data_IF_838527269068
#
_entry.id   IF_838527269068
#
_cell.length_a   1.000
_cell.length_b   1.000
_cell.length_c   1.000
_cell.angle_alpha   90.00
_cell.angle_beta   90.00
_cell.angle_gamma   90.00
#
_symmetry.space_group_name_H-M   'P 1'
#
loop_
_entity.id
_entity.type
_entity.pdbx_description
1 polymer ?
#
# COMPACT_ATOMS: atom_id res chain seq x y z
N UNK A 1 -7.43 19.94 6.32
CA UNK A 1 -9.46 19.31 6.56
C UNK A 1 -9.76 20.13 7.94
N UNK A 2 -10.78 20.63 8.31
CA UNK A 2 -11.64 21.29 9.65
C UNK A 2 -12.87 19.97 9.26
N UNK A 3 -13.56 19.98 10.74
CA UNK A 3 -14.68 19.62 10.92
C UNK A 3 -15.52 20.79 10.22
N UNK A 4 -16.67 20.45 9.09
CA UNK A 4 -17.72 21.52 8.98
C UNK A 4 -18.41 22.05 10.21
N UNK A 5 -17.84 22.97 11.19
CA UNK A 5 -18.83 23.08 12.22
C UNK A 5 -17.54 23.16 13.63
N UNK A 6 -17.61 23.74 14.57
CA UNK A 6 -17.32 23.74 16.18
C UNK A 6 -17.26 22.09 16.28
N UNK A 7 -17.96 21.33 15.79
CA UNK A 7 -17.87 19.81 16.57
C UNK A 7 -16.27 18.55 16.57
N UNK A 8 -16.40 18.08 17.61
CA UNK A 8 -15.41 16.96 17.39
C UNK A 8 -15.37 16.00 15.74
N UNK A 9 -14.21 15.86 15.63
CA UNK A 9 -14.04 14.49 14.48
C UNK A 9 -13.23 14.11 14.35
N UNK A 10 -13.58 12.21 13.94
CA UNK A 10 -12.80 11.69 13.29
C UNK A 10 -12.46 11.29 11.39
N UNK A 11 -11.39 11.76 11.37
CA UNK A 11 -10.77 11.49 9.64
C UNK A 11 -10.22 9.85 9.88
N UNK A 12 -10.37 8.92 9.36
CA UNK A 12 -9.85 7.76 8.89
C UNK A 12 -9.10 7.88 7.37
N UNK A 13 -7.92 8.24 7.24
CA UNK A 13 -7.14 7.79 6.07
C UNK A 13 -6.41 6.31 6.16
N UNK A 14 -6.59 5.71 5.17
CA UNK A 14 -6.27 4.11 4.87
C UNK A 14 -5.52 4.45 3.11
N UNK A 15 -4.31 4.20 3.36
CA UNK A 15 -3.89 3.67 2.04
C UNK A 15 -3.00 2.20 1.92
N UNK A 16 -3.59 1.96 0.45
CA UNK A 16 -2.99 0.97 -0.15
C UNK A 16 -1.82 0.88 -0.83
N UNK A 17 -1.44 -0.21 -0.96
CA UNK A 17 0.58 -0.74 -1.77
C UNK A 17 0.50 -1.82 -1.96
N UNK A 18 0.53 -2.14 -3.12
CA UNK A 18 1.46 -4.08 -3.57
C UNK A 18 2.99 -3.51 -2.98
N UNK A 19 3.48 -2.40 -3.00
CA UNK A 19 4.84 -2.23 -2.60
C UNK A 19 5.13 -2.32 -0.87
N UNK A 20 6.04 -3.02 -0.84
CA UNK A 20 7.06 -3.03 0.84
C UNK A 20 7.30 -1.88 0.94
N UNK A 21 6.96 -0.71 1.74
CA UNK A 21 7.38 0.50 2.36
C UNK A 21 8.78 0.24 3.42
N UNK A 22 9.63 0.85 3.10
CA UNK A 22 10.82 0.52 3.55
C UNK A 22 11.13 1.61 4.63
N UNK A 23 10.64 3.09 3.95
CA UNK A 23 11.39 4.26 4.85
C UNK A 23 10.34 4.71 4.70
N UNK A 24 10.08 5.90 5.14
CA UNK A 24 9.23 7.36 4.63
C UNK A 24 9.33 8.58 5.81
N UNK A 25 8.55 9.47 5.60
CA UNK A 25 8.07 10.39 6.47
C UNK A 25 6.69 10.42 6.21
N UNK A 26 5.88 10.78 7.14
CA UNK A 26 4.80 11.95 7.43
C UNK A 26 5.12 13.33 7.95
N UNK A 27 4.79 14.36 7.09
CA UNK A 27 5.20 16.02 7.34
C UNK A 27 3.81 16.76 7.07
N UNK A 28 3.14 17.22 8.78
CA UNK A 28 2.14 18.30 8.50
C UNK A 28 2.00 19.41 9.23
N UNK A 29 1.15 19.58 9.80
CA UNK A 29 0.56 21.09 10.34
C UNK A 29 -0.54 20.50 11.12
N UNK A 30 -1.11 20.84 12.62
CA UNK A 30 -1.45 20.53 13.34
C UNK A 30 -2.04 22.19 13.60
N UNK A 31 -3.03 22.84 13.52
CA UNK A 31 -3.69 24.26 13.93
C UNK A 31 -4.83 23.99 15.28
N UNK A 32 -4.73 24.95 16.26
CA UNK A 32 -5.64 24.56 17.30
C UNK A 32 -4.85 25.43 18.42
N UNK A 33 -5.47 25.61 19.55
CA UNK A 33 -4.82 26.22 20.44
C UNK A 33 -4.30 25.04 21.33
N UNK A 34 -3.49 25.43 22.28
CA UNK A 34 -3.00 24.66 23.56
C UNK A 34 -3.76 23.55 24.19
N UNK A 35 -4.76 24.40 24.66
CA UNK A 35 -6.08 23.33 25.28
C UNK A 35 -6.44 22.30 24.37
N UNK A 36 -7.03 22.82 22.79
CA UNK A 36 -7.56 21.68 21.81
C UNK A 36 -6.69 20.08 21.97
N UNK A 37 -7.27 19.45 22.57
CA UNK A 37 -7.24 17.71 21.81
C UNK A 37 -7.13 17.60 20.44
N UNK A 38 -5.73 17.36 19.57
CA UNK A 38 -5.93 17.25 18.68
C UNK A 38 -4.78 15.69 18.70
N UNK A 39 -4.99 15.12 17.92
CA UNK A 39 -4.13 13.80 17.61
C UNK A 39 -4.19 13.22 16.05
N UNK A 40 -2.95 12.59 15.91
CA UNK A 40 -2.77 12.01 14.53
C UNK A 40 -1.84 10.84 15.27
N UNK A 41 -2.54 9.83 14.48
CA UNK A 41 -2.30 8.26 14.99
C UNK A 41 -2.15 7.31 13.51
N UNK A 42 -0.97 6.22 13.82
CA UNK A 42 -0.73 5.92 12.53
C UNK A 42 -1.16 4.36 13.11
N UNK A 43 -1.44 3.56 12.05
CA UNK A 43 -1.15 1.96 12.13
C UNK A 43 -0.75 1.40 10.80
N UNK A 44 0.20 0.17 11.03
CA UNK A 44 -0.24 -0.60 9.53
C UNK A 44 -1.08 -2.17 10.01
N UNK A 45 -1.31 -3.06 8.45
CA UNK A 45 -2.05 -3.60 8.95
C UNK A 45 -0.88 -5.14 8.88
N UNK A 46 -1.30 -5.71 10.18
CA UNK A 46 -0.62 -7.11 9.98
C UNK A 46 -0.28 -8.23 8.63
N UNK A 47 0.66 -8.65 8.30
CA UNK A 47 0.65 -9.62 7.92
C UNK A 47 -0.08 -10.72 7.73
N UNK A 48 -0.80 -10.93 6.54
CA UNK A 48 -2.21 -12.29 6.28
C UNK A 48 -0.79 -13.24 6.22
N UNK A 49 -0.88 -14.01 7.11
CA UNK A 49 0.06 -15.47 7.40
C UNK A 49 0.01 -16.81 6.52
N UNK A 50 -1.34 -16.49 5.97
CA UNK A 50 -1.35 -17.80 5.38
C UNK A 50 -1.97 -17.52 3.98
N UNK A 51 -2.71 -16.68 3.45
CA UNK A 51 -3.15 -16.16 2.50
C UNK A 51 -4.18 -14.87 2.95
N UNK A 52 -4.95 -14.29 1.92
CA UNK A 52 -5.55 -12.80 1.34
C UNK A 52 -7.07 -13.26 1.88
N UNK A 53 -7.89 -14.48 2.14
CA UNK A 53 -8.74 -14.76 3.00
C UNK A 53 -8.70 -14.92 4.65
N UNK A 54 -7.36 -14.59 5.16
CA UNK A 54 -7.08 -14.33 6.45
C UNK A 54 -7.65 -13.30 7.20
N UNK A 55 -8.26 -13.34 8.02
CA UNK A 55 -9.46 -12.08 8.53
C UNK A 55 -7.92 -10.82 9.13
N UNK A 56 -8.36 -9.78 8.62
CA UNK A 56 -7.63 -8.49 8.70
C UNK A 56 -7.49 -8.12 10.24
N UNK A 57 -6.07 -8.43 10.66
CA UNK A 57 -5.30 -8.06 11.67
C UNK A 57 -4.85 -6.70 11.72
N UNK A 58 -4.71 -5.70 12.22
CA UNK A 58 -4.21 -4.15 12.49
C UNK A 58 -3.38 -4.02 13.89
N UNK A 59 -2.21 -3.65 14.15
CA UNK A 59 -0.83 -3.50 14.90
C UNK A 59 -2.02 -2.10 15.52
N UNK A 60 -1.40 -1.95 16.74
CA UNK A 60 -1.87 -1.17 17.60
C UNK A 60 -1.99 0.25 16.73
N UNK A 61 -2.90 1.66 17.77
CA UNK A 61 -2.22 2.72 17.24
C UNK A 61 -1.33 3.37 17.63
N UNK A 62 -0.46 4.05 16.95
CA UNK A 62 0.93 4.79 17.36
C UNK A 62 0.58 6.02 17.30
N UNK A 63 0.57 7.14 17.89
CA UNK A 63 0.09 8.23 18.22
C UNK A 63 1.80 9.45 17.67
N UNK A 64 1.17 9.34 16.54
CA UNK A 64 2.53 10.38 15.67
C UNK A 64 2.73 12.21 16.10
N UNK A 65 1.60 12.64 16.27
CA UNK A 65 1.52 13.96 16.72
C UNK A 65 0.50 14.26 17.77
N UNK A 66 -0.03 14.97 18.88
CA UNK A 66 -0.96 15.40 19.64
C UNK A 66 -0.64 16.58 19.78
N UNK A 67 -0.02 17.70 19.52
CA UNK A 67 -0.17 19.18 19.77
C UNK A 67 -0.09 19.95 18.49
N UNK A 68 -0.68 21.08 18.85
CA UNK A 68 -0.77 21.88 17.63
C UNK A 68 0.43 22.43 17.30
N UNK A 69 0.73 22.73 15.62
CA UNK A 69 2.30 23.04 15.42
C UNK A 69 2.48 21.84 14.10
N UNK A 70 3.96 21.96 13.61
CA UNK A 70 3.92 21.64 12.24
C UNK A 70 5.33 19.88 13.27
N UNK A 71 4.56 19.12 12.33
CA UNK A 71 5.30 17.66 12.69
C UNK A 71 6.01 16.84 11.63
N UNK A 72 6.96 16.13 11.68
CA UNK A 72 7.54 15.01 11.22
C UNK A 72 7.82 13.88 12.12
N UNK A 73 7.23 12.64 11.04
CA UNK A 73 7.92 11.19 11.61
C UNK A 73 8.74 10.91 10.76
N UNK A 74 9.10 10.60 11.31
CA UNK A 74 10.42 8.84 10.27
C UNK A 74 9.26 7.67 10.32
N UNK A 75 8.67 7.19 8.86
CA UNK A 75 8.49 5.53 9.28
C UNK A 75 9.43 4.63 8.75
N UNK A 76 9.73 3.92 9.09
CA UNK A 76 10.48 2.71 9.10
C UNK A 76 9.93 1.43 9.11
N UNK A 77 11.01 0.35 8.42
CA UNK A 77 10.44 -1.23 8.39
C UNK A 77 9.66 -1.76 9.18
N UNK A 78 10.02 -1.36 10.52
CA UNK A 78 9.05 -1.59 11.96
C UNK A 78 7.48 -0.94 12.01
N UNK A 79 7.63 0.20 11.09
CA UNK A 79 6.54 0.63 11.29
C UNK A 79 5.37 0.36 10.43
N UNK A 80 5.71 -0.03 8.84
CA UNK A 80 5.37 -0.81 7.56
C UNK A 80 4.42 -2.02 8.19
N UNK A 81 5.66 -2.81 8.86
CA UNK A 81 5.90 -4.31 9.57
C UNK A 81 6.40 -4.63 10.17
N UNK A 82 6.22 -5.07 11.89
CA UNK A 82 7.22 -5.21 12.66
C UNK A 82 7.58 -6.41 12.31
N UNK A 83 8.96 -6.39 11.71
CA UNK A 83 9.67 -7.64 11.92
C UNK A 83 9.38 -8.64 10.95
N UNK A 84 7.92 -8.98 10.90
CA UNK A 84 7.43 -10.08 10.96
C UNK A 84 6.49 -10.45 9.27
N UNK A 85 6.90 -9.19 8.46
CA UNK A 85 6.41 -9.73 6.81
C UNK A 85 6.67 -10.24 6.73
N UNK A 86 5.61 -11.71 6.08
CA UNK A 86 5.97 -11.94 4.90
C UNK A 86 6.32 -11.65 3.62
N UNK A 87 7.53 -12.38 2.67
CA UNK A 87 7.34 -11.54 1.56
C UNK A 87 6.66 -11.51 0.63
N UNK A 88 5.04 -11.53 1.07
CA UNK A 88 4.20 -11.58 0.15
C UNK A 88 2.78 -10.99 1.00
N UNK A 89 2.47 -10.07 0.49
CA UNK A 89 1.16 -8.93 0.90
C UNK A 89 0.92 -7.43 0.45
N UNK A 90 -0.29 -7.42 0.28
CA UNK A 90 -0.62 -6.04 0.05
C UNK A 90 -0.75 -5.31 1.55
N UNK A 91 -0.17 -4.39 1.39
CA UNK A 91 0.09 -2.93 2.55
C UNK A 91 -0.73 -2.50 2.65
N UNK A 92 -1.58 -2.21 4.06
CA UNK A 92 -2.63 -1.34 4.30
C UNK A 92 -1.54 -0.87 5.27
N UNK A 93 -2.16 0.70 5.74
CA UNK A 93 -1.68 1.49 6.56
C UNK A 93 -2.91 2.28 6.85
N UNK A 94 -2.51 2.84 8.20
CA UNK A 94 -4.21 4.24 8.67
C UNK A 94 -3.38 5.29 9.12
N UNK A 95 -4.25 6.61 9.11
CA UNK A 95 -3.91 7.62 9.57
C UNK A 95 -5.14 7.93 9.97
N UNK A 96 -4.92 7.60 11.49
CA UNK A 96 -6.41 8.47 12.17
C UNK A 96 -5.85 10.17 12.52
N UNK A 97 -7.32 10.70 12.67
CA UNK A 97 -7.14 12.36 12.87
C UNK A 97 -8.44 12.71 13.94
N UNK A 98 -7.38 12.80 15.01
CA UNK A 98 -9.12 12.72 15.86
C UNK A 98 -8.77 14.66 16.26
N UNK A 99 -9.84 15.40 16.30
CA UNK A 99 -10.76 16.45 16.25
C UNK A 99 -11.47 16.40 17.65
N UNK A 100 -10.70 16.25 18.76
CA UNK A 100 -11.47 16.72 20.14
C UNK A 100 -11.85 18.34 20.62
N UNK A 101 -13.23 18.46 21.11
CA UNK A 101 -13.48 19.74 21.17
C UNK A 101 -12.76 19.99 22.33
N UNK A 102 -12.34 21.56 22.08
CA UNK A 102 -11.63 22.21 23.30
C UNK A 102 -12.63 22.44 24.56
N UNK A 103 -12.10 22.57 25.35
CA UNK A 103 -13.43 22.72 26.41
C UNK A 103 -13.54 24.16 27.07
N UNK A 104 -14.63 24.29 26.44
CA UNK A 104 -15.01 25.71 26.17
C UNK A 104 -15.15 26.54 27.51
N UNK A 105 -15.09 26.04 28.35
CA UNK A 105 -14.98 26.67 29.76
C UNK A 105 -13.62 27.46 29.65
N UNK A 106 -12.25 27.43 29.35
CA UNK A 106 -11.11 28.01 29.11
C UNK A 106 -11.53 29.28 27.69
N UNK A 107 -12.48 29.29 27.04
CA UNK A 107 -11.86 30.14 25.76
C UNK A 107 -12.61 31.49 26.24
N UNK A 108 -12.22 32.31 26.93
CA UNK A 108 -12.64 33.36 28.39
C UNK A 108 -11.55 34.65 27.92
N UNK A 109 -11.67 34.97 26.70
CA UNK A 109 -10.34 36.08 25.72
C UNK A 109 -10.73 35.95 24.37
N UNK A 110 -11.28 37.37 24.18
CA UNK A 110 -11.86 38.02 22.94
C UNK A 110 -10.83 38.06 22.02
N UNK A 111 -10.12 36.79 21.35
CA UNK A 111 -9.02 36.46 20.53
C UNK A 111 -9.97 35.84 19.72
N UNK A 112 -9.66 36.07 18.23
CA UNK A 112 -10.16 35.06 17.20
C UNK A 112 -9.83 33.63 17.51
N UNK A 113 -11.03 32.83 17.21
CA UNK A 113 -10.83 31.32 17.12
C UNK A 113 -10.10 30.92 15.92
N UNK A 114 -9.28 30.39 16.87
CA UNK A 114 -8.06 29.03 15.83
C UNK A 114 -8.87 28.27 15.83
N UNK A 115 -9.41 27.88 14.78
CA UNK A 115 -10.53 26.45 14.50
C UNK A 115 -9.04 25.34 14.48
N UNK A 116 -9.42 24.86 15.53
CA UNK A 116 -8.62 23.07 15.07
C UNK A 116 -9.01 22.66 14.33
N UNK A 117 -7.48 21.80 13.78
CA UNK A 117 -7.83 20.79 12.52
C UNK A 117 -5.92 20.69 11.74
N UNK A 118 -6.55 19.88 11.05
CA UNK A 118 -5.24 19.57 9.86
C UNK A 118 -4.71 20.63 9.02
N UNK A 119 -3.82 21.19 9.16
CA UNK A 119 -3.38 22.06 7.66
C UNK A 119 -2.80 21.83 6.58
N UNK A 120 -2.02 20.94 7.06
CA UNK A 120 -1.29 20.12 6.06
C UNK A 120 -0.64 18.59 6.33
N UNK A 121 -0.96 18.26 5.25
CA UNK A 121 0.14 16.43 5.50
C UNK A 121 0.03 16.28 3.93
N UNK A 122 1.72 15.93 4.26
CA UNK A 122 2.58 15.22 2.90
C UNK A 122 2.61 13.93 3.65
N UNK A 123 2.98 13.03 2.85
CA UNK A 123 3.53 11.48 3.18
C UNK A 123 4.58 11.44 1.88
N UNK A 124 5.45 11.12 1.97
CA UNK A 124 6.86 10.58 1.34
C UNK A 124 7.12 8.72 1.66
N UNK A 125 6.89 8.04 1.13
CA UNK A 125 6.71 6.66 1.17
C UNK A 125 8.44 6.59 -0.16
N UNK A 126 9.59 5.69 0.66
CA UNK A 126 10.38 4.73 -0.32
C UNK A 126 10.12 3.09 -0.19
N UNK A 127 10.37 3.00 -1.26
CA UNK A 127 9.59 1.43 -1.37
C UNK A 127 10.64 0.35 -1.84
N UNK A 128 10.46 -0.93 -1.43
CA UNK A 128 11.62 -1.68 -1.89
C UNK A 128 11.91 -2.32 -3.35
N UNK A 129 12.76 -1.42 -4.04
CA UNK A 129 12.65 -1.35 -5.45
C UNK A 129 13.31 -3.22 -6.02
N UNK A 130 13.63 -3.93 -4.97
CA UNK A 130 14.93 -5.50 -5.44
C UNK A 130 13.38 -6.29 -4.77
N UNK A 131 12.48 -6.69 -4.01
CA UNK A 131 11.50 -7.40 -3.95
C UNK A 131 10.20 -6.90 -4.48
N UNK A 132 9.29 -7.28 -5.57
CA UNK A 132 8.17 -7.46 -6.02
C UNK A 132 7.28 -6.28 -6.38
N UNK A 133 6.99 -6.41 -8.17
CA UNK A 133 5.45 -6.35 -8.29
C UNK A 133 5.11 -6.97 -9.63
N UNK A 134 6.11 -7.31 -10.17
CA UNK A 134 5.91 -8.37 -11.58
C UNK A 134 6.65 -9.84 -11.07
N UNK A 135 5.70 -10.95 -11.25
CA UNK A 135 5.68 -12.07 -11.15
C UNK A 135 7.61 -12.65 -11.43
N UNK A 136 8.15 -12.95 -10.77
CA UNK A 136 9.95 -12.97 -11.03
C UNK A 136 9.87 -13.97 -12.28
N UNK A 137 10.45 -14.08 -13.00
CA UNK A 137 11.26 -15.03 -13.97
C UNK A 137 12.34 -14.71 -13.24
N UNK A 138 12.79 -15.79 -13.21
CA UNK A 138 14.66 -15.89 -13.01
C UNK A 138 15.87 -16.01 -13.90
N UNK A 139 16.76 -16.23 -14.12
CA UNK A 139 17.39 -16.63 -14.99
C UNK A 139 17.44 -17.65 -15.12
N UNK A 140 17.91 -18.52 -16.57
CA UNK A 140 17.26 -19.78 -16.96
C UNK A 140 15.58 -19.99 -16.84
N UNK A 141 15.18 -21.12 -16.62
CA UNK A 141 14.09 -21.84 -16.73
C UNK A 141 12.99 -21.76 -16.05
N UNK A 142 11.47 -20.75 -16.22
CA UNK A 142 10.85 -20.28 -15.70
C UNK A 142 9.33 -21.26 -15.92
N UNK A 143 8.58 -21.75 -14.83
CA UNK A 143 7.45 -22.72 -15.26
C UNK A 143 6.38 -21.07 -14.55
N UNK A 144 5.68 -20.56 -15.41
CA UNK A 144 4.55 -19.40 -15.07
C UNK A 144 3.32 -20.62 -15.11
N UNK A 145 2.81 -19.80 -13.97
CA UNK A 145 1.31 -20.31 -13.89
C UNK A 145 0.54 -18.98 -13.51
N UNK A 146 -0.52 -19.16 -14.33
CA UNK A 146 -1.86 -17.90 -14.46
C UNK A 146 -3.21 -18.80 -13.89
N UNK A 147 -3.58 -18.32 -12.34
CA UNK A 147 -4.69 -18.98 -12.18
C UNK A 147 -5.56 -18.03 -12.62
N UNK A 148 -6.96 -18.14 -12.19
CA UNK A 148 -8.34 -17.73 -12.75
C UNK A 148 -9.12 -18.46 -11.47
N UNK A 149 -10.04 -17.79 -11.26
CA UNK A 149 -11.59 -17.92 -10.20
C UNK A 149 -12.33 -18.91 -10.87
N UNK A 150 -13.11 -18.29 -11.99
CA UNK A 150 -13.77 -18.95 -12.81
C UNK A 150 -13.01 -19.03 -14.16
N UNK A 151 -12.80 -19.82 -14.58
CA UNK A 151 -12.22 -19.65 -16.25
C UNK A 151 -13.24 -19.81 -17.66
N UNK A 152 -14.45 -20.08 -16.82
CA UNK A 152 -15.75 -19.36 -17.94
C UNK A 152 -16.36 -18.25 -17.88
N UNK A 153 -15.88 -17.71 -16.83
CA UNK A 153 -15.97 -16.36 -16.96
C UNK A 153 -15.05 -14.89 -17.77
N UNK A 154 -14.37 -15.57 -18.15
CA UNK A 154 -13.04 -14.99 -19.09
C UNK A 154 -13.32 -15.43 -20.61
N UNK A 155 -14.53 -13.99 -20.89
CA UNK A 155 -14.38 -14.14 -22.25
C UNK A 155 -12.85 -13.24 -22.81
N UNK A 156 -12.70 -14.05 -23.82
CA UNK A 156 -11.86 -13.80 -24.92
C UNK A 156 -10.29 -14.18 -24.49
N UNK A 157 -9.24 -13.82 -25.17
CA UNK A 157 -8.06 -14.19 -25.25
C UNK A 157 -7.12 -13.42 -24.17
N UNK A 158 -6.24 -14.06 -23.19
CA UNK A 158 -5.55 -13.38 -22.50
C UNK A 158 -4.04 -13.44 -23.24
N UNK A 159 -3.45 -12.21 -23.17
CA UNK A 159 -2.02 -12.37 -23.58
C UNK A 159 -1.30 -11.72 -22.62
N UNK A 160 -0.04 -12.74 -21.81
CA UNK A 160 0.66 -12.24 -21.03
C UNK A 160 2.02 -11.52 -21.65
N UNK A 161 2.46 -10.58 -21.53
CA UNK A 161 4.05 -10.44 -21.79
C UNK A 161 4.88 -10.08 -20.93
N UNK A 162 6.01 -10.81 -20.84
CA UNK A 162 7.24 -10.13 -20.20
C UNK A 162 8.15 -9.60 -20.93
N UNK A 163 8.76 -8.57 -20.13
CA UNK A 163 9.99 -7.87 -20.99
C UNK A 163 11.13 -7.75 -19.55
N UNK A 164 11.97 -8.02 -19.87
CA UNK A 164 13.67 -8.46 -19.25
C UNK A 164 14.83 -7.88 -19.96
N UNK A 165 15.80 -7.54 -18.92
CA UNK A 165 16.93 -7.50 -19.27
C UNK A 165 18.36 -7.67 -19.36
N UNK A 166 19.22 -8.36 -20.04
CA UNK A 166 20.01 -9.24 -20.09
C UNK A 166 21.18 -8.22 -20.54
N UNK A 167 22.47 -8.93 -20.33
CA UNK A 167 23.86 -8.44 -21.00
C UNK A 167 23.64 -7.63 -22.17
N UNK A 168 22.92 -8.61 -22.99
CA UNK A 168 23.22 -7.84 -24.68
C UNK A 168 21.72 -7.30 -24.95
N UNK A 169 20.70 -6.42 -23.88
CA UNK A 169 19.93 -5.81 -24.36
C UNK A 169 17.89 -6.12 -23.82
N UNK A 170 17.07 -5.45 -23.56
CA UNK A 170 15.95 -6.22 -23.52
C UNK A 170 15.42 -7.25 -24.24
N UNK A 171 15.00 -7.81 -23.52
CA UNK A 171 14.33 -9.17 -24.15
C UNK A 171 12.33 -8.95 -23.54
N UNK A 172 11.78 -10.11 -24.94
CA UNK A 172 10.26 -9.91 -24.63
C UNK A 172 9.95 -11.43 -24.66
N UNK A 173 8.87 -11.72 -24.14
CA UNK A 173 7.94 -13.02 -24.15
C UNK A 173 6.68 -12.63 -24.26
N UNK A 174 5.80 -13.24 -24.91
CA UNK A 174 4.60 -12.99 -25.61
C UNK A 174 3.89 -14.77 -25.26
N UNK A 175 3.54 -14.79 -24.23
CA UNK A 175 2.36 -15.81 -24.05
C UNK A 175 1.02 -15.41 -24.13
N UNK A 176 -0.06 -16.21 -25.38
CA UNK A 176 -1.23 -16.05 -25.22
C UNK A 176 -2.04 -17.39 -24.41
N UNK A 177 -3.01 -17.24 -23.82
CA UNK A 177 -3.55 -18.06 -22.75
C UNK A 177 -4.60 -17.74 -23.72
N UNK A 178 -5.93 -19.21 -23.83
CA UNK A 178 -6.97 -19.60 -24.69
C UNK A 178 -7.81 -20.26 -23.81
N UNK A 179 -8.27 -19.43 -22.77
CA UNK A 179 -9.61 -19.76 -22.05
C UNK A 179 -10.13 -21.31 -21.94
N UNK A 180 -10.75 -21.60 -23.05
CA UNK A 180 -11.39 -23.05 -23.81
C UNK A 180 -10.25 -24.37 -23.54
N UNK A 181 -8.87 -23.78 -23.83
CA UNK A 181 -7.52 -24.66 -24.07
C UNK A 181 -6.81 -24.84 -23.20
N UNK A 182 -6.46 -23.65 -22.36
CA UNK A 182 -5.24 -24.06 -21.19
C UNK A 182 -5.59 -23.76 -20.26
N UNK A 183 -6.87 -23.36 -19.62
CA UNK A 183 -7.15 -23.84 -18.11
C UNK A 183 -7.09 -25.09 -18.11
N UNK A 184 -6.28 -25.98 -17.47
CA UNK A 184 -6.83 -27.38 -16.95
C UNK A 184 -7.03 -27.44 -15.76
N UNK A 185 -6.94 -28.35 -14.69
CA UNK A 185 -7.40 -28.71 -13.22
C UNK A 185 -6.46 -28.01 -12.26
N UNK A 186 -7.39 -26.85 -11.30
CA UNK A 186 -7.18 -26.19 -10.68
C UNK A 186 -7.59 -24.51 -11.18
N UNK A 187 -7.72 -24.79 -12.60
CA UNK A 187 -8.19 -23.54 -12.99
C UNK A 187 -7.19 -22.43 -13.14
N UNK A 188 -6.16 -23.50 -13.77
CA UNK A 188 -4.33 -22.60 -13.80
C UNK A 188 -4.28 -23.02 -15.46
N UNK A 189 -3.23 -21.88 -16.26
CA UNK A 189 -2.82 -21.95 -17.15
C UNK A 189 -1.39 -22.13 -17.14
N UNK A 190 -0.80 -23.12 -17.47
CA UNK A 190 0.82 -23.47 -16.88
C UNK A 190 1.53 -23.67 -18.35
N UNK A 191 2.84 -22.56 -18.36
CA UNK A 191 3.60 -22.83 -19.64
C UNK A 191 4.31 -22.57 -19.13
N UNK A 192 5.59 -22.22 -19.85
CA UNK A 192 7.15 -22.04 -19.65
C UNK A 192 7.68 -21.00 -20.38
N UNK A 193 8.78 -20.13 -19.24
CA UNK A 193 9.37 -19.13 -20.36
C UNK A 193 11.21 -19.17 -19.81
N UNK A 194 11.97 -19.29 -20.63
CA UNK A 194 13.49 -19.40 -20.54
C UNK A 194 13.75 -17.93 -21.11
N UNK A 195 14.85 -17.28 -19.80
CA UNK A 195 15.27 -15.99 -19.49
C UNK A 195 16.66 -16.42 -19.39
N UNK A 196 17.70 -17.04 -19.83
CA UNK A 196 18.77 -16.87 -19.66
C UNK A 196 19.24 -15.36 -19.50
N UNK A 197 20.23 -15.44 -18.74
CA UNK A 197 20.81 -14.39 -18.50
C UNK A 197 20.40 -13.27 -18.37
N UNK A 198 19.19 -13.42 -17.70
CA UNK A 198 18.33 -12.61 -16.80
C UNK A 198 18.55 -11.65 -16.03
N UNK A 199 18.88 -10.16 -16.19
CA UNK A 199 19.59 -9.50 -14.71
C UNK A 199 18.09 -8.84 -13.79
N UNK A 200 17.57 -8.23 -14.51
CA UNK A 200 15.82 -7.74 -14.13
C UNK A 200 14.66 -8.22 -15.03
N UNK A 201 13.64 -8.20 -14.26
CA UNK A 201 12.18 -8.06 -15.24
C UNK A 201 12.09 -6.91 -14.98
N UNK A 202 11.58 -6.15 -16.24
CA UNK A 202 11.38 -4.90 -16.72
C UNK A 202 9.89 -4.36 -16.69
N UNK A 203 8.76 -5.57 -16.90
CA UNK A 203 7.49 -5.38 -16.81
C UNK A 203 6.79 -6.96 -17.16
N UNK A 204 5.87 -6.49 -16.64
CA UNK A 204 4.77 -7.63 -16.97
C UNK A 204 3.13 -7.00 -17.16
N UNK A 205 2.89 -7.51 -18.67
CA UNK A 205 1.65 -6.28 -18.97
C UNK A 205 0.59 -8.16 -19.12
N UNK A 206 -0.69 -8.06 -18.64
CA UNK A 206 -1.73 -9.23 -19.05
C UNK A 206 -2.81 -7.92 -20.03
N UNK A 207 -3.38 -8.61 -20.80
CA UNK A 207 -4.05 -7.90 -21.68
C UNK A 207 -5.69 -9.05 -21.76
N UNK A 208 -6.75 -8.52 -22.10
CA UNK A 208 -7.80 -9.05 -22.36
C UNK A 208 -7.93 -8.60 -23.99
N UNK A 209 -8.17 -9.58 -24.67
CA UNK A 209 -8.23 -9.68 -26.09
C UNK A 209 -9.94 -10.30 -26.15
#
# INVERSE_FOLDING_TARGET
>A
MRPGGSGSGEWLLEFYSPYVMTEGFIIGELTGDRNDKLEIAFRSQVAKPNNLSDPDRWMPWDTIAARPGRFQVRLDRGDAAAGKSSLHGVYRWQLRINLAESDASLASGGGEQVVAGLRSLRMLGYFENGIMSIPQIFDGRNTVRFKVEDPSLVQGEIMVTYRWQTAGGEREHNQRIVPGEMFYRDNEAVYTIDAPGLIRCNSLTISYE
#
